data_IF_343071401148
#
_entry.id   IF_343071401148
#
_cell.length_a   1.000
_cell.length_b   1.000
_cell.length_c   1.000
_cell.angle_alpha   90.00
_cell.angle_beta   90.00
_cell.angle_gamma   90.00
#
_symmetry.space_group_name_H-M   'P 1'
#
loop_
_entity.id
_entity.type
_entity.pdbx_description
1 polymer ?
#
# COMPACT_ATOMS: atom_id res chain seq x y z
N UNK A 1 29.56 -14.90 -4.26
CA UNK A 1 28.68 -14.03 -5.18
C UNK A 1 28.16 -13.15 -4.61
N UNK A 2 28.84 -11.91 -4.41
CA UNK A 2 27.86 -10.36 -4.15
C UNK A 2 27.45 -9.73 -4.98
N UNK A 3 25.84 -10.62 -4.94
CA UNK A 3 25.18 -9.69 -6.04
C UNK A 3 25.23 -7.88 -5.50
N UNK A 4 25.84 -7.01 -6.28
CA UNK A 4 25.94 -5.81 -5.85
C UNK A 4 24.68 -5.55 -6.11
N UNK A 5 23.53 -5.10 -5.20
CA UNK A 5 22.03 -4.74 -4.96
C UNK A 5 22.57 -3.29 -5.96
N UNK A 6 21.41 -3.31 -6.78
CA UNK A 6 21.12 -1.32 -7.04
C UNK A 6 21.11 -0.24 -6.25
N UNK A 7 21.38 0.61 -5.69
CA UNK A 7 22.00 1.60 -4.33
C UNK A 7 20.71 1.84 -3.78
N UNK A 8 19.41 2.29 -4.38
CA UNK A 8 18.31 2.51 -4.01
C UNK A 8 17.52 1.23 -3.38
N UNK A 9 18.26 -0.07 -3.72
CA UNK A 9 17.17 -1.10 -3.19
C UNK A 9 18.14 -1.79 -2.03
N UNK A 10 19.66 -1.24 -2.17
CA UNK A 10 19.93 -1.31 -0.83
C UNK A 10 20.35 -1.15 0.56
N UNK A 11 19.53 0.57 0.28
CA UNK A 11 19.68 1.04 1.29
C UNK A 11 17.65 0.82 1.73
N UNK A 12 16.87 0.57 1.14
CA UNK A 12 15.78 -0.16 1.10
C UNK A 12 15.80 -1.29 2.47
N UNK A 13 16.66 -2.27 1.92
CA UNK A 13 17.26 -3.43 2.47
C UNK A 13 18.26 -3.52 3.62
N UNK A 14 18.63 -2.18 3.69
CA UNK A 14 19.68 -2.16 4.86
C UNK A 14 19.23 -2.50 6.56
N UNK A 15 18.01 -2.32 6.42
CA UNK A 15 17.72 -2.67 7.79
C UNK A 15 16.20 -3.18 7.44
N UNK A 16 15.86 -4.18 8.33
CA UNK A 16 13.97 -4.45 8.26
C UNK A 16 13.50 -3.31 9.33
N UNK A 17 12.31 -2.38 8.33
CA UNK A 17 11.85 -1.23 8.87
C UNK A 17 10.85 -1.54 10.45
N UNK A 18 11.39 -1.96 11.30
CA UNK A 18 10.89 -2.46 12.67
C UNK A 18 10.97 -0.98 13.59
N UNK A 19 10.37 -0.41 14.23
CA UNK A 19 10.15 0.41 15.26
C UNK A 19 9.42 0.20 16.62
N UNK A 20 9.28 0.61 17.65
CA UNK A 20 8.60 0.95 18.69
C UNK A 20 8.40 2.42 18.87
N UNK A 21 7.17 2.62 19.60
CA UNK A 21 6.93 3.56 20.15
C UNK A 21 7.61 4.12 21.44
N UNK A 22 7.88 5.50 21.39
CA UNK A 22 8.69 6.33 22.16
C UNK A 22 7.99 7.14 23.54
N UNK A 23 6.30 6.53 23.50
CA UNK A 23 5.56 7.45 24.09
C UNK A 23 4.33 7.39 24.30
N UNK A 24 3.14 7.49 24.50
CA UNK A 24 1.53 7.14 24.07
C UNK A 24 1.19 8.70 22.93
N UNK A 25 0.97 7.33 22.18
CA UNK A 25 0.85 7.99 20.66
C UNK A 25 -0.81 8.07 20.70
N UNK A 26 -1.12 9.39 20.19
CA UNK A 26 -2.32 10.21 20.09
C UNK A 26 -3.54 9.77 19.13
N UNK A 27 -4.69 9.41 19.52
CA UNK A 27 -5.48 8.55 18.28
C UNK A 27 -5.94 9.40 17.33
N UNK A 28 -5.87 9.46 16.27
CA UNK A 28 -6.15 9.93 14.67
C UNK A 28 -7.64 9.37 14.70
N UNK A 29 -8.64 10.88 15.09
CA UNK A 29 -10.02 10.74 15.13
C UNK A 29 -10.42 10.97 13.57
N UNK A 30 -11.44 10.25 13.23
CA UNK A 30 -12.12 10.40 11.77
C UNK A 30 -12.78 9.42 11.41
N UNK A 31 -13.48 9.20 9.87
CA UNK A 31 -13.80 8.00 9.04
C UNK A 31 -12.94 6.62 8.97
N UNK A 32 -11.83 6.57 9.84
CA UNK A 32 -11.33 5.16 9.61
C UNK A 32 -11.89 3.72 10.03
N UNK A 33 -11.89 3.26 9.57
CA UNK A 33 -12.50 1.27 9.22
C UNK A 33 -11.64 1.05 10.85
N UNK A 34 -10.06 1.55 10.93
CA UNK A 34 -9.32 0.99 12.15
C UNK A 34 -9.09 1.81 12.88
N UNK A 35 -8.53 1.57 13.85
CA UNK A 35 -7.59 2.46 15.05
C UNK A 35 -6.39 2.74 14.43
N UNK A 36 -6.48 4.05 14.40
CA UNK A 36 -4.94 4.38 14.19
C UNK A 36 -4.53 5.65 14.97
N UNK A 37 -2.98 5.61 15.69
CA UNK A 37 -2.37 6.51 16.18
C UNK A 37 -1.45 7.24 15.48
N UNK A 38 -1.33 8.59 15.74
CA UNK A 38 -0.19 9.14 15.52
C UNK A 38 1.29 9.48 16.63
N UNK A 39 2.18 9.20 16.41
CA UNK A 39 3.04 8.96 17.96
C UNK A 39 4.75 9.43 16.85
N UNK A 40 5.76 9.11 17.79
CA UNK A 40 7.52 9.20 17.69
C UNK A 40 7.52 7.66 17.61
N UNK A 41 8.29 7.24 16.59
CA UNK A 41 8.58 5.60 16.68
C UNK A 41 10.59 6.14 16.74
N UNK A 42 10.88 5.12 17.63
CA UNK A 42 12.24 4.87 17.40
C UNK A 42 12.64 3.79 16.80
N UNK A 43 14.22 3.18 16.08
CA UNK A 43 14.39 1.77 15.94
C UNK A 43 14.85 1.37 17.71
N UNK A 44 14.48 -0.16 17.73
CA UNK A 44 15.38 -0.58 19.27
C UNK A 44 16.46 -0.98 18.94
N UNK A 45 17.31 -0.64 19.99
CA UNK A 45 19.11 -0.92 20.18
C UNK A 45 19.60 0.37 19.42
N UNK A 46 19.22 1.51 18.90
CA UNK A 46 19.90 2.61 17.90
C UNK A 46 19.83 3.81 18.89
N UNK A 47 20.50 4.71 18.83
CA UNK A 47 20.48 5.78 19.33
C UNK A 47 20.59 7.06 18.58
N UNK A 48 18.99 6.78 17.40
CA UNK A 48 18.84 7.69 16.26
C UNK A 48 17.87 8.26 16.74
N UNK A 49 17.18 9.77 16.15
CA UNK A 49 16.48 10.75 16.02
C UNK A 49 15.30 9.67 15.98
N UNK A 50 13.92 9.83 16.45
CA UNK A 50 12.94 9.73 16.39
C UNK A 50 12.35 10.19 15.35
N UNK A 51 11.81 9.16 14.73
CA UNK A 51 10.27 9.67 13.27
C UNK A 51 9.19 9.68 13.69
N UNK A 52 8.13 10.81 12.92
CA UNK A 52 6.94 10.68 13.25
C UNK A 52 6.64 9.55 12.16
N UNK A 53 5.24 8.46 13.26
CA UNK A 53 4.11 7.57 12.45
C UNK A 53 3.38 7.84 12.66
N UNK A 54 2.53 7.30 11.57
CA UNK A 54 0.63 6.81 11.60
C UNK A 54 1.17 4.89 11.81
N UNK A 55 0.33 4.68 13.04
CA UNK A 55 0.12 3.13 13.56
C UNK A 55 -1.07 3.15 13.61
N UNK A 56 -1.34 1.97 12.44
CA UNK A 56 -2.50 1.21 12.54
C UNK A 56 -2.81 0.11 13.15
N UNK A 57 -3.70 -0.52 14.01
CA UNK A 57 -3.98 -1.66 14.34
C UNK A 57 -5.06 -2.19 12.87
N UNK A 58 -4.67 -3.49 13.18
CA UNK A 58 -5.01 -4.55 12.15
C UNK A 58 -5.46 -5.64 12.20
N UNK A 59 -7.16 -5.92 12.62
CA UNK A 59 -7.42 -7.20 13.05
C UNK A 59 -7.07 -8.36 12.67
N UNK A 60 -6.91 -8.69 11.51
CA UNK A 60 -6.28 -9.82 10.65
C UNK A 60 -5.02 -9.47 10.64
N UNK A 61 -4.01 -10.82 10.54
CA UNK A 61 -2.41 -10.76 10.83
C UNK A 61 -1.78 -10.21 9.02
N UNK A 62 -2.40 -11.39 8.24
CA UNK A 62 -2.83 -11.25 6.90
C UNK A 62 -2.69 -9.47 6.07
N UNK A 63 -3.02 -8.80 6.93
CA UNK A 63 -3.59 -7.54 6.40
C UNK A 63 -2.22 -6.65 6.85
N UNK A 64 -1.47 -7.03 8.10
CA UNK A 64 -0.26 -6.51 7.94
C UNK A 64 0.91 -6.77 6.74
N UNK A 65 0.53 -8.52 6.91
CA UNK A 65 1.60 -8.60 5.88
C UNK A 65 1.43 -7.90 4.30
N UNK A 66 0.17 -7.93 4.10
CA UNK A 66 0.03 -7.16 2.60
C UNK A 66 0.35 -5.38 2.73
N UNK A 67 -0.07 -4.97 3.68
CA UNK A 67 0.63 -3.61 3.72
C UNK A 67 2.18 -3.40 3.71
N UNK A 68 2.55 -4.08 4.90
CA UNK A 68 4.05 -4.30 4.20
C UNK A 68 4.95 -4.68 3.28
N UNK A 69 4.06 -5.54 2.25
CA UNK A 69 4.28 -5.92 1.20
C UNK A 69 3.82 -5.07 0.05
N UNK A 70 2.72 -4.26 0.13
CA UNK A 70 2.48 -3.07 -0.74
C UNK A 70 3.31 -1.99 -0.19
N UNK A 71 3.91 -1.74 1.00
CA UNK A 71 4.74 -0.37 1.13
C UNK A 71 6.32 -0.64 0.44
N UNK A 72 6.28 -1.89 0.90
CA UNK A 72 8.12 -2.18 0.13
C UNK A 72 8.09 -2.24 -1.18
N UNK A 73 7.19 -2.96 -1.88
CA UNK A 73 7.11 -2.94 -3.21
C UNK A 73 7.35 -1.81 -3.93
N UNK A 74 6.03 -0.51 -3.70
CA UNK A 74 5.48 0.57 -3.72
C UNK A 74 6.80 1.44 -3.79
N UNK A 75 7.80 1.52 -2.40
CA UNK A 75 9.26 2.38 -2.54
C UNK A 75 9.75 1.57 -3.44
N UNK A 76 10.23 0.21 -3.99
CA UNK A 76 11.45 -0.42 -4.84
C UNK A 76 10.62 0.36 -6.37
N UNK A 77 9.52 0.36 -6.41
CA UNK A 77 8.49 0.75 -7.65
C UNK A 77 8.66 2.41 -8.26
N UNK A 78 9.45 3.09 -6.79
CA UNK A 78 9.53 4.69 -6.91
C UNK A 78 8.25 5.35 -6.73
N UNK A 79 6.95 4.24 -6.10
CA UNK A 79 5.67 5.19 -5.99
C UNK A 79 5.56 5.82 -5.23
N UNK A 80 4.55 6.89 -5.38
CA UNK A 80 4.26 7.47 -3.87
C UNK A 80 3.34 6.88 -3.08
N UNK A 81 3.98 5.80 -1.80
CA UNK A 81 3.69 5.37 -1.12
C UNK A 81 4.35 5.78 0.30
N UNK A 82 3.83 6.13 1.41
CA UNK A 82 4.47 6.66 2.25
C UNK A 82 5.69 5.20 2.56
N UNK A 83 6.91 5.23 3.16
CA UNK A 83 7.71 4.32 3.53
C UNK A 83 6.98 3.88 5.08
N UNK A 84 6.61 2.29 4.85
CA UNK A 84 6.29 1.27 5.72
C UNK A 84 6.96 1.42 6.91
N UNK A 85 6.54 0.69 7.91
CA UNK A 85 7.04 0.35 9.05
C UNK A 85 6.09 -0.85 9.91
N UNK A 86 7.20 -1.49 10.76
CA UNK A 86 6.34 -2.50 11.85
C UNK A 86 6.45 -2.04 13.42
N UNK A 87 5.20 -1.01 13.87
CA UNK A 87 5.69 -0.43 15.14
C UNK A 87 5.60 -1.27 15.75
N UNK A 88 5.91 -1.54 16.90
CA UNK A 88 5.80 -2.19 18.19
C UNK A 88 5.61 -1.15 19.86
N UNK A 89 4.20 -1.44 20.14
CA UNK A 89 3.73 -0.94 20.91
C UNK A 89 3.37 -1.54 22.48
N UNK A 90 3.24 -1.29 23.61
CA UNK A 90 2.57 -1.29 24.88
C UNK A 90 1.03 -1.27 24.90
N UNK A 91 0.35 -1.69 25.39
CA UNK A 91 -1.09 -1.23 25.67
C UNK A 91 -1.39 -0.07 25.91
N UNK A 92 -0.27 0.40 26.88
CA UNK A 92 -0.10 1.71 27.69
C UNK A 92 0.39 3.15 26.66
N UNK A 93 0.98 2.51 25.80
CA UNK A 93 1.61 3.58 24.98
C UNK A 93 0.23 3.75 23.62
N UNK A 94 -0.68 3.51 24.13
CA UNK A 94 -1.44 3.63 22.34
C UNK A 94 -3.01 4.62 23.30
N UNK A 95 -3.19 5.96 23.04
CA UNK A 95 -4.33 6.56 23.23
C UNK A 95 -5.64 5.46 23.02
N UNK A 96 -7.05 5.71 24.13
CA UNK A 96 -8.18 4.73 23.72
C UNK A 96 -7.84 3.54 23.12
N UNK A 97 -7.31 2.36 23.14
CA UNK A 97 -7.35 1.35 22.79
C UNK A 97 -8.41 0.57 22.50
N UNK A 98 -8.72 -0.07 21.18
CA UNK A 98 -9.79 -0.82 21.22
C UNK A 98 -9.54 -2.37 22.35
N UNK A 99 -11.05 -2.36 22.59
CA UNK A 99 -10.97 -3.76 23.85
C UNK A 99 -10.48 -4.81 23.71
N UNK A 100 -10.72 -5.26 22.28
CA UNK A 100 -9.69 -6.35 21.88
C UNK A 100 -8.18 -6.36 21.79
N UNK A 101 -7.61 -5.51 21.88
CA UNK A 101 -6.32 -5.75 22.36
C UNK A 101 -5.92 -6.10 23.93
N UNK A 102 -4.90 -7.25 23.95
CA UNK A 102 -4.40 -7.66 25.11
C UNK A 102 -3.16 -7.10 25.67
N UNK A 103 -2.86 -7.07 27.26
CA UNK A 103 -1.70 -6.71 27.85
C UNK A 103 -0.46 -7.52 26.79
N UNK A 104 0.60 -7.00 26.48
CA UNK A 104 1.87 -7.29 25.99
C UNK A 104 2.10 -7.01 24.74
N UNK A 105 3.14 -7.20 23.68
CA UNK A 105 3.98 -6.36 22.61
C UNK A 105 2.80 -6.67 21.72
N UNK A 106 2.48 -5.39 21.16
CA UNK A 106 1.18 -5.17 20.12
C UNK A 106 2.43 -4.46 18.98
N UNK A 107 1.85 -5.38 17.86
CA UNK A 107 2.48 -5.03 16.35
C UNK A 107 1.03 -4.57 15.68
N UNK A 108 1.65 -3.64 15.24
CA UNK A 108 1.04 -2.95 14.53
C UNK A 108 1.78 -2.29 13.56
N UNK A 109 0.72 -1.83 11.95
CA UNK A 109 0.77 -1.64 11.01
C UNK A 109 1.42 -0.26 11.08
N UNK A 110 2.86 0.38 10.48
CA UNK A 110 3.23 1.71 10.70
C UNK A 110 3.11 2.24 8.89
N UNK A 111 3.51 3.53 8.86
CA UNK A 111 4.22 4.35 8.06
C UNK A 111 4.78 5.88 8.51
N UNK A 112 5.85 6.44 7.49
CA UNK A 112 6.33 7.68 8.44
C UNK A 112 5.14 8.08 7.45
N UNK A 113 4.86 9.40 8.80
CA UNK A 113 3.95 10.44 8.69
C UNK A 113 4.51 11.13 7.58
N UNK A 114 3.30 11.39 7.12
CA UNK A 114 3.21 12.67 5.50
C UNK A 114 2.19 13.60 6.37
N UNK A 115 2.48 14.58 6.77
CA UNK A 115 1.64 15.92 7.01
C UNK A 115 0.77 16.39 5.89
N UNK A 116 -0.72 16.37 6.18
CA UNK A 116 -1.58 16.84 5.38
C UNK A 116 -1.40 18.30 5.40
N UNK A 117 -1.97 18.70 3.59
CA UNK A 117 -1.71 20.13 3.54
C UNK A 117 -3.00 20.52 3.92
N UNK A 118 -2.84 21.87 5.15
CA UNK A 118 -4.00 22.34 5.85
C UNK A 118 -5.12 22.81 5.05
N UNK A 119 -4.45 23.42 4.05
CA UNK A 119 -5.46 24.00 3.54
C UNK A 119 -6.82 23.09 2.51
N UNK A 120 -5.65 21.81 1.79
CA UNK A 120 -6.23 20.89 1.13
C UNK A 120 -7.22 19.95 2.19
N UNK A 121 -6.85 19.77 3.50
CA UNK A 121 -7.60 18.97 4.36
C UNK A 121 -9.09 19.46 4.70
N UNK A 122 -8.99 20.58 5.20
CA UNK A 122 -10.23 21.89 5.22
C UNK A 122 -11.48 21.53 4.20
N UNK A 123 -10.32 21.30 2.65
CA UNK A 123 -11.40 21.68 1.77
C UNK A 123 -11.81 19.85 1.54
N UNK A 124 -11.32 18.80 1.78
CA UNK A 124 -11.22 17.20 1.38
C UNK A 124 -12.33 17.05 2.84
N UNK A 125 -12.52 17.27 3.76
CA UNK A 125 -13.49 16.96 4.95
C UNK A 125 -15.21 16.83 4.87
N UNK A 126 -15.72 16.95 3.85
CA UNK A 126 -17.32 17.14 3.86
C UNK A 126 -17.82 17.02 2.24
N UNK A 127 -18.65 16.19 1.68
CA UNK A 127 -19.69 16.24 0.66
C UNK A 127 -19.07 15.67 -1.15
N UNK A 128 -19.70 15.69 -1.69
CA UNK A 128 -19.38 15.29 -3.11
C UNK A 128 -18.50 15.91 -3.80
N UNK A 129 -18.65 17.15 -3.44
CA UNK A 129 -17.33 18.42 -3.84
C UNK A 129 -16.23 18.41 -3.53
N UNK A 130 -16.27 17.99 -2.50
CA UNK A 130 -14.80 17.46 -1.65
C UNK A 130 -14.03 16.50 -2.69
N UNK A 131 -14.82 15.32 -2.94
CA UNK A 131 -14.66 14.41 -3.44
C UNK A 131 -14.18 14.35 -5.01
N UNK A 132 -15.14 15.02 -5.71
CA UNK A 132 -14.94 15.84 -7.32
C UNK A 132 -13.67 16.66 -7.20
N UNK A 133 -13.22 17.33 -6.02
CA UNK A 133 -12.00 18.71 -5.86
C UNK A 133 -10.85 17.17 -5.99
N UNK A 134 -10.58 16.00 -4.82
CA UNK A 134 -9.80 15.19 -4.96
C UNK A 134 -9.91 14.82 -6.29
N UNK A 135 -10.63 14.05 -7.34
CA UNK A 135 -10.18 13.57 -8.10
C UNK A 135 -9.42 14.10 -9.52
N UNK A 136 -10.12 15.32 -9.36
CA UNK A 136 -9.71 16.49 -10.50
C UNK A 136 -8.46 16.80 -10.05
N UNK A 137 -8.00 17.11 -8.94
CA UNK A 137 -6.40 17.39 -8.79
C UNK A 137 -5.51 16.10 -8.75
N UNK A 138 -5.96 14.59 -8.72
CA UNK A 138 -5.03 13.58 -8.11
C UNK A 138 -5.07 13.72 -9.99
N UNK A 139 -6.09 13.65 -10.88
CA UNK A 139 -5.95 13.08 -12.52
C UNK A 139 -4.67 14.45 -13.08
N UNK A 140 -4.92 15.18 -12.52
CA UNK A 140 -3.89 16.77 -12.90
C UNK A 140 -2.55 16.39 -12.84
N UNK A 141 -2.02 15.31 -11.81
CA UNK A 141 -1.14 15.02 -11.24
C UNK A 141 -0.05 13.61 -12.05
N UNK A 142 0.80 13.47 -11.58
CA UNK A 142 1.46 12.23 -12.42
C UNK A 142 1.28 11.13 -11.56
N UNK A 143 0.69 11.15 -10.34
CA UNK A 143 0.12 10.16 -9.09
C UNK A 143 -0.69 9.69 -9.63
N UNK A 144 -1.46 9.92 -10.76
CA UNK A 144 -2.76 9.04 -11.51
C UNK A 144 -2.53 7.79 -12.31
N UNK A 145 -1.68 8.45 -12.91
CA UNK A 145 -1.23 7.24 -14.17
C UNK A 145 -0.03 5.61 -12.85
N UNK A 146 0.35 6.79 -11.92
CA UNK A 146 1.13 5.59 -11.47
C UNK A 146 0.26 4.83 -10.22
N UNK A 147 -0.90 5.60 -9.67
CA UNK A 147 -1.85 5.01 -8.88
C UNK A 147 -2.23 4.05 -9.36
N UNK A 148 -2.96 4.22 -10.67
CA UNK A 148 -3.97 3.75 -11.50
C UNK A 148 -3.10 1.76 -12.30
N UNK A 149 -1.88 2.00 -12.22
CA UNK A 149 -1.06 1.12 -12.99
C UNK A 149 -0.94 0.44 -11.40
N UNK A 150 -0.93 0.62 -10.30
CA UNK A 150 -0.46 0.48 -9.16
C UNK A 150 -1.68 -0.68 -8.32
N UNK A 151 -2.65 0.20 -8.45
CA UNK A 151 -3.97 -0.43 -7.98
C UNK A 151 -4.59 -1.49 -8.79
N UNK A 152 -4.31 -1.48 -10.27
CA UNK A 152 -4.26 -3.02 -11.01
C UNK A 152 -3.14 -3.68 -10.43
N UNK A 153 -2.11 -3.23 -10.67
CA UNK A 153 -1.10 -4.35 -10.07
C UNK A 153 -1.15 -4.88 -9.07
N UNK A 154 -1.91 -4.38 -8.01
CA UNK A 154 -2.17 -5.30 -6.65
C UNK A 154 -3.00 -5.69 -6.13
N UNK A 155 -4.19 -5.52 -7.55
CA UNK A 155 -5.90 -5.69 -7.45
C UNK A 155 -6.18 -5.17 -5.91
N UNK A 156 -5.84 -4.04 -5.78
CA UNK A 156 -6.70 -2.84 -4.54
C UNK A 156 -7.91 -2.80 -5.06
N UNK A 157 -9.36 -3.29 -4.09
CA UNK A 157 -10.62 -3.11 -4.32
C UNK A 157 -11.24 -1.67 -3.72
N UNK A 158 -10.61 -1.43 -2.61
CA UNK A 158 -10.51 0.11 -1.58
C UNK A 158 -10.14 1.30 -2.28
N UNK A 159 -9.60 1.74 -3.25
CA UNK A 159 -9.25 2.49 -3.49
C UNK A 159 -10.21 3.27 -4.00
N UNK A 160 -9.83 4.89 -2.95
CA UNK A 160 -11.24 5.80 -2.93
C UNK A 160 -10.46 7.50 -2.41
N UNK A 161 -11.33 8.21 -2.67
CA UNK A 161 -10.43 9.72 -2.36
C UNK A 161 -9.76 9.87 -1.34
N UNK A 162 -10.25 9.32 0.06
CA UNK A 162 -9.88 9.60 1.33
C UNK A 162 -8.69 8.64 1.50
N UNK A 163 -8.19 7.69 0.73
CA UNK A 163 -7.23 7.11 0.66
C UNK A 163 -5.84 7.69 -0.03
N UNK A 164 -6.37 8.81 -0.40
CA UNK A 164 -5.21 9.85 -0.91
C UNK A 164 -4.77 11.34 -0.40
N UNK A 165 -3.77 11.32 0.09
CA UNK A 165 -3.29 12.50 1.06
C UNK A 165 -2.53 13.11 0.20
N UNK A 166 -3.10 14.74 -0.07
CA UNK A 166 -2.16 15.65 -0.49
C UNK A 166 -1.07 16.53 0.89
N UNK A 167 -0.13 16.42 0.53
CA UNK A 167 1.17 17.05 1.33
C UNK A 167 1.64 18.14 1.24
N UNK A 168 1.19 19.29 0.40
CA UNK A 168 1.44 20.34 0.05
C UNK A 168 2.55 20.34 -1.35
N UNK A 169 2.96 19.41 -1.52
CA UNK A 169 3.86 18.93 -2.59
C UNK A 169 3.45 18.51 -3.95
N UNK A 170 3.26 17.17 -3.12
CA UNK A 170 2.92 15.77 -4.18
C UNK A 170 1.61 15.26 -3.30
N UNK A 171 1.02 14.22 -3.94
CA UNK A 171 -0.26 13.19 -3.47
C UNK A 171 0.52 11.87 -3.10
N UNK A 172 0.18 10.95 -2.32
CA UNK A 172 0.72 9.91 -1.65
C UNK A 172 -0.32 9.27 -1.63
N UNK A 173 -0.40 7.78 -1.69
CA UNK A 173 -1.47 6.74 -2.07
C UNK A 173 -1.12 5.54 -0.52
N UNK A 174 -2.21 5.56 0.22
CA UNK A 174 -2.14 4.84 1.33
C UNK A 174 -3.35 3.68 1.46
N UNK A 175 -3.09 3.19 2.17
CA UNK A 175 -4.48 2.20 2.99
C UNK A 175 -3.98 1.24 2.03
N UNK A 176 -3.36 0.33 1.65
CA UNK A 176 -3.63 -1.07 0.86
C UNK A 176 -3.97 -2.82 1.74
N UNK A 177 -4.50 -2.58 2.59
CA UNK A 177 -4.70 -3.76 3.34
C UNK A 177 -5.64 -4.32 3.15
N UNK A 178 -6.36 -3.86 2.45
CA UNK A 178 -7.33 -4.44 1.19
C UNK A 178 -7.04 -5.26 -0.23
N UNK A 179 -6.08 -5.09 -0.80
CA UNK A 179 -4.77 -5.50 -1.87
C UNK A 179 -4.72 -6.79 -1.88
N UNK A 180 -4.88 -7.81 -2.70
CA UNK A 180 -4.80 -9.23 -3.29
C UNK A 180 -5.68 -9.78 -1.89
N UNK A 181 -7.05 -9.80 -1.80
CA UNK A 181 -7.48 -10.10 -0.71
C UNK A 181 -8.16 -12.04 -1.24
N UNK A 182 -7.59 -12.44 -2.42
CA UNK A 182 -8.06 -13.78 -2.34
C UNK A 182 -6.54 -14.77 -1.78
N UNK A 183 -5.42 -13.50 -0.92
CA UNK A 183 -4.79 -14.56 -0.37
C UNK A 183 -5.12 -14.91 0.79
N UNK A 184 -5.80 -14.10 1.70
CA UNK A 184 -6.75 -14.60 2.88
C UNK A 184 -7.16 -15.81 2.87
N UNK A 185 -7.42 -16.24 1.76
CA UNK A 185 -8.09 -17.72 1.47
C UNK A 185 -7.64 -18.31 0.95
N UNK A 186 -6.44 -18.03 0.45
CA UNK A 186 -5.23 -19.13 -0.30
C UNK A 186 -4.16 -19.45 1.16
N UNK A 187 -3.89 -18.94 1.54
CA UNK A 187 -3.26 -19.43 3.27
C UNK A 187 -4.00 -20.86 3.79
N UNK A 188 -5.14 -20.70 3.37
CA UNK A 188 -6.08 -21.97 4.08
C UNK A 188 -5.68 -23.37 3.26
N UNK A 189 -5.49 -23.18 1.85
CA UNK A 189 -5.92 -24.01 1.06
C UNK A 189 -4.27 -24.90 0.29
N UNK A 190 -3.56 -25.49 0.50
CA UNK A 190 -1.95 -26.17 0.42
C UNK A 190 -1.35 -26.36 -1.19
N UNK A 191 -2.17 -26.16 -2.25
CA UNK A 191 -2.07 -26.40 -3.49
C UNK A 191 -1.42 -25.42 -3.82
N UNK A 192 0.01 -24.81 -3.91
CA UNK A 192 0.40 -23.93 -4.06
C UNK A 192 0.75 -23.37 -5.89
N UNK A 193 0.29 -24.33 -6.78
CA UNK A 193 0.25 -23.97 -8.12
C UNK A 193 -0.93 -23.32 -8.74
N UNK A 194 -1.61 -23.55 -8.54
CA UNK A 194 -3.37 -23.55 -8.73
C UNK A 194 -3.46 -22.20 -8.15
N UNK A 195 -3.46 -22.23 -6.75
CA UNK A 195 -3.19 -20.59 -6.25
C UNK A 195 -2.38 -19.57 -6.76
N UNK A 196 -1.43 -19.65 -6.91
CA UNK A 196 -0.49 -19.27 -7.67
C UNK A 196 -1.29 -18.75 -9.18
N UNK A 197 -1.44 -19.11 -9.54
CA UNK A 197 -2.80 -18.82 -11.26
C UNK A 197 -3.73 -17.46 -10.37
N UNK A 198 -4.50 -18.50 -9.26
CA UNK A 198 -5.14 -17.56 -8.74
C UNK A 198 -5.47 -16.20 -8.72
N UNK A 199 -3.77 -15.73 -8.23
CA UNK A 199 -3.20 -14.75 -7.77
C UNK A 199 -2.92 -13.88 -8.48
N UNK A 200 -2.45 -14.86 -9.57
CA UNK A 200 -1.71 -13.75 -11.13
C UNK A 200 -3.14 -13.46 -11.29
N UNK A 201 -3.93 -14.06 -11.80
CA UNK A 201 -4.86 -14.01 -12.55
C UNK A 201 -5.92 -12.93 -11.87
N UNK A 202 -6.05 -12.61 -10.94
CA UNK A 202 -7.17 -11.79 -9.83
C UNK A 202 -6.86 -10.20 -10.39
N UNK A 203 -7.94 -9.63 -10.64
CA UNK A 203 -8.23 -8.31 -10.95
C UNK A 203 -9.76 -8.00 -9.79
N UNK A 204 -9.22 -6.39 -9.44
CA UNK A 204 -10.26 -5.88 -8.73
C UNK A 204 -11.14 -5.75 -9.32
N UNK A 205 -12.35 -5.40 -8.55
CA UNK A 205 -13.67 -5.44 -9.26
C UNK A 205 -13.65 -3.75 -9.66
N UNK A 206 -13.14 -2.79 -9.29
CA UNK A 206 -13.12 -1.24 -10.07
C UNK A 206 -11.48 -0.83 -9.52
N UNK A 207 -11.31 -0.14 -10.39
CA UNK A 207 -9.72 0.32 -10.77
C UNK A 207 -10.46 2.09 -10.83
N UNK A 208 -10.55 2.71 -9.08
CA UNK A 208 -10.78 3.96 -9.56
C UNK A 208 -9.77 5.18 -9.66
N UNK A 209 -8.88 5.22 -9.65
CA UNK A 209 -8.33 5.91 -10.19
C UNK A 209 -8.19 5.67 -11.56
N UNK A 210 -8.23 4.94 -12.28
CA UNK A 210 -8.00 4.25 -13.82
C UNK A 210 -9.57 5.05 -14.24
N UNK A 211 -10.65 4.80 -13.84
CA UNK A 211 -12.21 5.21 -14.17
C UNK A 211 -12.27 6.53 -14.42
N UNK A 212 -11.45 7.32 -13.00
CA UNK A 212 -11.57 8.66 -12.94
C UNK A 212 -10.54 9.74 -14.57
N UNK A 213 -9.34 8.71 -14.66
CA UNK A 213 -8.32 9.25 -15.56
C UNK A 213 -9.14 9.01 -16.91
N UNK A 214 -9.66 8.06 -17.00
CA UNK A 214 -10.62 7.47 -18.39
C UNK A 214 -11.49 9.06 -18.57
N UNK A 215 -12.46 8.88 -17.74
CA UNK A 215 -13.53 10.37 -17.77
C UNK A 215 -13.09 11.33 -18.05
N UNK A 216 -11.75 11.77 -17.31
CA UNK A 216 -11.56 12.83 -17.82
C UNK A 216 -10.58 13.51 -18.54
N UNK A 217 -9.55 12.25 -19.05
CA UNK A 217 -8.70 12.21 -19.99
C UNK A 217 -8.54 11.30 -21.19
N UNK A 218 -9.78 11.27 -21.76
CA UNK A 218 -9.72 10.13 -22.56
C UNK A 218 -8.80 9.38 -23.35
N UNK A 219 -7.75 10.22 -24.15
CA UNK A 219 -6.40 10.08 -24.67
C UNK A 219 -5.46 10.10 -23.99
N UNK A 220 -5.60 9.45 -22.63
CA UNK A 220 -4.56 9.41 -21.70
C UNK A 220 -3.53 7.94 -21.67
N UNK A 221 -2.99 7.75 -22.16
CA UNK A 221 -2.32 5.96 -22.84
C UNK A 221 -1.31 6.31 -21.71
N UNK A 222 -1.30 7.08 -20.81
CA UNK A 222 0.07 7.43 -19.70
C UNK A 222 0.15 6.14 -18.56
N UNK A 223 -0.74 5.65 -18.24
CA UNK A 223 -1.42 4.14 -17.50
C UNK A 223 -0.48 2.89 -18.10
N UNK A 224 -0.59 2.81 -19.60
CA UNK A 224 0.73 1.81 -19.99
C UNK A 224 1.77 2.05 -19.93
N UNK A 225 2.36 3.11 -19.91
CA UNK A 225 3.83 3.39 -20.03
C UNK A 225 4.27 3.46 -18.51
N UNK A 226 3.30 3.66 -17.65
CA UNK A 226 3.50 3.28 -16.29
C UNK A 226 3.84 2.18 -15.83
N UNK A 227 2.46 0.86 -16.22
CA UNK A 227 2.71 -0.11 -16.70
C UNK A 227 4.32 -1.13 -17.17
N UNK A 228 4.40 -0.49 -18.04
CA UNK A 228 6.08 -0.82 -18.64
C UNK A 228 7.06 0.01 -17.86
N UNK A 229 6.83 1.15 -17.38
CA UNK A 229 8.07 1.57 -16.34
C UNK A 229 8.67 0.29 -15.27
N UNK A 230 6.86 -0.18 -14.06
CA UNK A 230 6.75 -0.80 -13.63
C UNK A 230 7.30 -2.77 -13.83
N UNK A 231 7.07 -2.98 -15.24
CA UNK A 231 7.71 -3.85 -15.48
C UNK A 231 8.91 -4.21 -15.97
N UNK A 232 9.87 -3.33 -16.46
CA UNK A 232 11.17 -2.88 -16.67
C UNK A 232 12.16 -3.14 -14.72
N UNK A 233 11.41 -2.63 -13.39
CA UNK A 233 11.89 -3.06 -12.57
C UNK A 233 10.98 -4.70 -12.08
N UNK A 234 10.62 -5.02 -12.71
CA UNK A 234 10.33 -6.46 -11.66
C UNK A 234 11.20 -7.40 -11.61
N UNK A 235 12.70 -7.11 -11.90
CA UNK A 235 13.80 -7.90 -11.49
C UNK A 235 14.24 -7.53 -10.17
N UNK A 236 13.85 -5.99 -9.45
CA UNK A 236 14.18 -5.42 -8.32
C UNK A 236 12.89 -6.00 -7.18
N UNK A 237 12.51 -6.47 -7.41
CA UNK A 237 10.79 -6.90 -6.23
C UNK A 237 11.02 -8.14 -6.41
N UNK A 238 12.17 -9.17 -7.28
CA UNK A 238 12.68 -10.67 -6.89
C UNK A 238 13.39 -10.40 -6.10
N UNK A 239 14.60 -9.53 -6.15
CA UNK A 239 15.66 -8.64 -5.42
C UNK A 239 15.33 -8.97 -3.82
N UNK A 240 14.14 -7.44 -4.02
CA UNK A 240 13.72 -7.17 -2.74
C UNK A 240 13.15 -8.60 -2.30
N UNK A 241 12.47 -9.54 -2.45
CA UNK A 241 11.59 -10.50 -1.55
C UNK A 241 12.57 -10.96 -1.22
N UNK A 242 13.96 -11.16 -1.96
CA UNK A 242 14.85 -12.35 -1.57
C UNK A 242 15.93 -11.90 -0.21
N UNK A 243 15.31 -10.60 0.11
CA UNK A 243 16.36 -9.57 1.02
C UNK A 243 15.76 -9.47 1.94
N UNK A 244 14.31 -9.25 1.78
CA UNK A 244 13.28 -9.50 2.88
C UNK A 244 13.24 -10.85 3.74
N UNK A 245 13.42 -12.08 2.71
CA UNK A 245 14.24 -13.15 3.44
C UNK A 245 14.80 -13.41 4.72
N UNK A 246 15.68 -13.07 4.26
CA UNK A 246 16.78 -12.33 5.33
C UNK A 246 16.43 -11.74 6.42
N UNK A 247 16.12 -11.03 6.74
CA UNK A 247 15.78 -10.61 7.82
C UNK A 247 15.11 -11.53 9.08
N UNK A 248 15.78 -11.08 10.37
CA UNK A 248 15.80 -11.92 11.55
C UNK A 248 15.45 -11.00 12.74
N UNK A 249 14.32 -10.53 13.56
CA UNK A 249 14.35 -10.11 14.43
C UNK A 249 13.69 -10.27 16.02
N UNK A 250 12.79 -11.73 15.72
CA UNK A 250 11.99 -12.27 16.67
C UNK A 250 10.99 -13.31 15.95
N UNK A 251 10.68 -14.44 17.01
CA UNK A 251 9.69 -15.19 16.55
C UNK A 251 8.76 -14.60 16.22
N UNK A 252 7.84 -13.44 16.49
CA UNK A 252 7.03 -12.68 16.45
C UNK A 252 6.84 -12.11 15.00
N UNK A 253 7.71 -11.37 14.82
CA UNK A 253 8.19 -10.60 13.46
C UNK A 253 8.38 -11.59 12.39
N UNK A 254 9.52 -12.32 12.42
CA UNK A 254 9.81 -13.27 11.00
C UNK A 254 9.22 -13.44 10.18
N UNK A 255 7.62 -14.54 10.68
CA UNK A 255 6.57 -14.88 10.03
C UNK A 255 5.95 -13.78 9.09
N UNK A 256 5.96 -12.74 9.24
CA UNK A 256 5.71 -11.28 8.75
C UNK A 256 6.36 -10.99 7.34
N UNK A 257 7.81 -11.06 7.76
CA UNK A 257 8.76 -10.91 6.54
C UNK A 257 8.76 -11.83 6.01
N UNK A 258 8.54 -13.00 6.11
CA UNK A 258 8.62 -14.37 5.10
C UNK A 258 7.25 -14.15 4.19
N UNK A 259 5.97 -13.72 4.97
CA UNK A 259 4.96 -13.92 4.11
C UNK A 259 4.66 -12.56 3.36
N UNK A 260 5.21 -11.59 3.78
CA UNK A 260 5.86 -10.60 2.94
C UNK A 260 6.23 -10.52 1.85
N UNK A 261 7.08 -10.99 2.01
CA UNK A 261 8.38 -11.47 1.36
C UNK A 261 7.79 -12.35 -0.37
N UNK A 262 6.77 -13.22 -0.08
CA UNK A 262 6.23 -13.82 -0.74
C UNK A 262 4.70 -13.16 -1.40
N UNK A 263 4.24 -12.29 -0.73
CA UNK A 263 3.45 -11.65 -1.32
C UNK A 263 4.48 -10.92 -2.63
N UNK A 264 5.60 -10.17 -2.21
CA UNK A 264 6.29 -9.32 -2.93
C UNK A 264 6.51 -9.89 -4.56
N UNK A 265 6.91 -11.42 -4.51
CA UNK A 265 7.24 -12.04 -5.73
C UNK A 265 5.83 -12.02 -6.11
N UNK A 266 4.41 -12.58 -5.55
CA UNK A 266 3.71 -12.68 -6.23
C UNK A 266 3.01 -10.94 -6.90
N UNK A 267 3.30 -9.67 -5.99
CA UNK A 267 3.30 -8.79 -6.89
C UNK A 267 4.22 -8.51 -8.40
N UNK A 268 5.18 -9.21 -8.00
CA UNK A 268 6.34 -9.37 -9.36
C UNK A 268 6.19 -10.08 -10.39
N UNK A 269 5.45 -11.30 -10.03
CA UNK A 269 4.69 -12.43 -11.37
C UNK A 269 3.62 -11.61 -11.76
N UNK A 270 2.71 -10.39 -11.08
CA UNK A 270 1.56 -9.65 -11.92
C UNK A 270 1.90 -8.56 -12.66
N UNK A 271 3.50 -8.34 -12.76
CA UNK A 271 3.92 -7.37 -13.46
C UNK A 271 3.91 -7.67 -15.15
N UNK A 272 3.81 -9.12 -15.60
CA UNK A 272 4.12 -9.60 -16.44
C UNK A 272 2.36 -9.14 -17.33
N UNK A 273 1.42 -9.67 -16.94
CA UNK A 273 0.17 -8.95 -17.43
C UNK A 273 -0.93 -8.10 -16.90
N UNK A 274 0.39 -7.20 -16.25
CA UNK A 274 -0.34 -5.65 -15.96
C UNK A 274 -0.73 -5.26 -16.85
N UNK A 275 0.32 -4.55 -18.46
CA UNK A 275 -0.76 -4.02 -19.10
C UNK A 275 -1.64 -4.41 -20.04
N UNK A 276 -1.81 -5.91 -20.19
CA UNK A 276 -3.27 -6.43 -20.47
C UNK A 276 -4.24 -6.17 -19.53
N UNK A 277 -4.06 -6.13 -18.10
CA UNK A 277 -5.16 -5.80 -17.14
C UNK A 277 -5.62 -4.56 -17.48
N UNK A 278 -4.74 -3.81 -17.59
CA UNK A 278 -5.11 -2.32 -18.18
C UNK A 278 -5.55 -1.84 -19.44
N UNK A 279 -5.44 -2.16 -20.61
CA UNK A 279 -5.78 -2.14 -22.00
C UNK A 279 -7.08 -3.41 -21.30
N UNK A 280 -7.76 -4.39 -21.20
CA UNK A 280 -8.90 -5.06 -20.97
C UNK A 280 -9.53 -3.85 -20.05
N UNK A 281 -9.35 -2.95 -19.60
CA UNK A 281 -10.34 -1.73 -18.51
C UNK A 281 -10.76 -0.77 -19.49
N UNK A 282 -9.79 -0.11 -20.80
CA UNK A 282 -9.68 0.91 -21.36
C UNK A 282 -10.61 0.42 -22.66
N UNK A 283 -10.71 -0.54 -22.77
CA UNK A 283 -11.91 -1.06 -24.08
C UNK A 283 -12.75 -1.46 -23.69
N UNK A 284 -13.36 -1.44 -22.32
CA UNK A 284 -14.81 -1.43 -22.19
C UNK A 284 -15.35 -0.27 -22.43
N UNK A 285 -16.23 -0.49 -23.46
CA UNK A 285 -16.44 1.28 -23.74
C UNK A 285 -17.50 1.59 -22.20
N UNK A 286 -17.37 3.30 -22.26
CA UNK A 286 -18.11 4.05 -21.69
C UNK A 286 -19.44 3.61 -21.73
N UNK A 287 -20.19 3.22 -22.26
CA UNK A 287 -21.65 2.56 -23.47
C UNK A 287 -22.36 1.41 -22.98
N UNK A 288 -21.87 0.49 -21.92
CA UNK A 288 -22.88 -0.21 -21.53
C UNK A 288 -24.19 0.48 -20.35
N UNK A 289 -23.54 1.41 -20.43
CA UNK A 289 -25.34 2.28 -19.54
C UNK A 289 -25.57 3.00 -21.11
N UNK A 290 -25.28 2.98 -22.20
CA UNK A 290 -25.98 3.42 -23.13
C UNK A 290 -27.61 2.36 -24.05
N UNK A 291 -27.86 1.46 -23.53
CA UNK A 291 -28.39 -0.02 -24.00
C UNK A 291 -29.74 -0.82 -22.90
N UNK A 292 -29.91 -0.23 -22.00
CA UNK A 292 -30.85 -0.44 -20.70
C UNK A 292 -32.02 0.31 -21.13
N UNK A 293 -32.34 0.43 -22.00
CA UNK A 293 -34.26 0.82 -22.46
C UNK A 293 -34.06 -0.21 -23.89
N UNK A 294 -34.84 -1.40 -23.95
CA UNK A 294 -36.02 -1.86 -24.30
C UNK A 294 -36.97 -2.70 -23.39
#
# INVERSE_FOLDING_TARGET
MRTDLPADLAELTSRPPVFRLLGVAEKVHGKHLNHVWKGLAGVPWLDEPAIPVFAKFLPRPTQIDIELACGLASQALRLPVPRPALVIAELEDLQSPPASLKDGPIILFGSLFQPPDPFFARKADDDALATEFIWQKVCDDEVAPKGAAWDELVANPDRHAQNLLFDGSKWWLFDHNLALQPLARLYQTLDKDSTQRTIIGHIAKVNQILAQLTERRRADQSVLAEADRMLRQGKKLTLLAREVRKWKVDSRIDPIFTISATIIDLIALRLQPLALYIEQRLDVPAGESLWSNS
#
